data_IF_616803783897
#
_entry.id   IF_616803783897
#
_cell.length_a   1.000
_cell.length_b   1.000
_cell.length_c   1.000
_cell.angle_alpha   90.00
_cell.angle_beta   90.00
_cell.angle_gamma   90.00
#
_symmetry.space_group_name_H-M   'P 1'
#
loop_
_entity.id
_entity.type
_entity.pdbx_description
1 polymer ?
#
# COMPACT_ATOMS: atom_id res chain seq x y z
N UNK A 1 -8.08 -11.66 5.49
CA UNK A 1 -8.54 -11.13 4.04
C UNK A 1 -7.39 -9.82 4.00
N UNK A 2 -7.12 -8.72 4.88
CA UNK A 2 -6.11 -8.33 4.70
C UNK A 2 -4.72 -8.39 4.31
N UNK A 3 -4.09 -9.34 5.81
CA UNK A 3 -3.11 -9.51 6.05
C UNK A 3 -2.78 -10.83 4.83
N UNK A 4 -3.55 -11.18 4.15
CA UNK A 4 -3.31 -12.48 2.71
C UNK A 4 -2.85 -11.59 1.62
N UNK A 5 -3.93 -10.70 1.54
CA UNK A 5 -3.95 -9.23 0.49
C UNK A 5 -2.30 -9.06 0.73
N UNK A 6 -1.85 -8.57 1.51
CA UNK A 6 -0.69 -7.42 1.55
C UNK A 6 0.35 -8.38 1.70
N UNK A 7 0.51 -10.07 2.03
CA UNK A 7 1.79 -10.93 1.79
C UNK A 7 1.34 -11.53 0.27
N UNK A 8 0.16 -11.55 -0.49
CA UNK A 8 0.32 -11.21 -1.84
C UNK A 8 0.58 -10.32 -2.52
N UNK A 9 0.97 -9.16 -2.19
CA UNK A 9 1.86 -8.11 -2.44
C UNK A 9 3.15 -7.60 -2.31
N UNK A 10 3.40 -8.39 -1.43
CA UNK A 10 5.17 -8.18 -1.06
C UNK A 10 5.56 -9.37 -1.71
N UNK A 11 4.69 -10.84 -2.08
CA UNK A 11 5.57 -11.85 -2.63
C UNK A 11 5.55 -11.21 -4.27
N UNK A 12 4.60 -10.69 -4.50
CA UNK A 12 4.54 -10.39 -6.20
C UNK A 12 5.84 -9.03 -6.40
N UNK A 13 6.36 -8.05 -5.52
CA UNK A 13 6.84 -6.75 -5.42
C UNK A 13 8.35 -7.88 -5.66
N UNK A 14 9.06 -8.84 -4.50
CA UNK A 14 9.92 -10.12 -4.65
C UNK A 14 10.03 -10.47 -5.82
N UNK A 15 9.07 -11.08 -6.86
CA UNK A 15 9.13 -12.00 -7.91
C UNK A 15 9.31 -10.77 -9.10
N UNK A 16 9.17 -9.46 -9.00
CA UNK A 16 9.19 -8.76 -9.95
C UNK A 16 10.82 -7.94 -9.94
N UNK A 17 11.05 -8.19 -8.07
CA UNK A 17 12.75 -7.38 -8.45
C UNK A 17 12.29 -5.79 -7.92
N UNK A 18 11.12 -5.75 -7.55
CA UNK A 18 10.90 -3.80 -7.26
C UNK A 18 11.77 -3.75 -5.78
N UNK A 19 12.62 -2.40 -6.12
CA UNK A 19 13.82 -1.63 -5.35
C UNK A 19 13.55 -1.90 -3.43
N UNK A 20 14.45 -2.65 -3.06
CA UNK A 20 13.94 -2.56 -1.77
C UNK A 20 13.78 -1.69 -0.62
N UNK A 21 13.71 -0.77 -0.90
CA UNK A 21 13.39 0.78 -0.60
C UNK A 21 12.05 0.70 -0.43
N UNK A 22 11.45 0.66 -1.79
CA UNK A 22 9.93 0.42 -2.26
C UNK A 22 9.20 -0.67 -1.23
N UNK A 23 10.03 -1.66 -0.81
CA UNK A 23 9.37 -3.03 -0.48
C UNK A 23 9.40 -2.50 1.14
N UNK A 24 10.16 -2.04 1.68
CA UNK A 24 10.33 -1.76 3.20
C UNK A 24 9.40 -1.05 3.62
N UNK A 25 9.22 0.33 2.72
CA UNK A 25 7.80 1.41 2.75
C UNK A 25 6.82 0.45 2.87
N UNK A 26 6.26 -0.51 2.12
CA UNK A 26 5.35 -1.03 1.71
C UNK A 26 4.93 -1.50 2.85
N UNK A 27 5.60 -2.74 3.27
CA UNK A 27 5.31 -3.15 4.89
C UNK A 27 4.88 -2.75 5.50
N UNK A 28 5.83 -1.38 6.16
CA UNK A 28 6.02 -0.45 7.03
C UNK A 28 4.15 -0.01 7.20
N UNK A 29 3.46 0.71 6.00
CA UNK A 29 2.70 0.62 5.51
C UNK A 29 1.71 -0.07 6.11
N UNK A 30 1.54 -1.41 5.54
CA UNK A 30 0.55 -2.81 5.82
C UNK A 30 0.74 -2.89 7.07
N UNK A 31 1.79 -3.03 7.82
CA UNK A 31 1.56 -2.76 9.32
C UNK A 31 0.91 -2.11 10.13
N UNK A 32 1.40 -1.25 9.64
CA UNK A 32 0.50 0.26 10.42
C UNK A 32 -1.02 0.11 9.65
N UNK A 33 -1.52 -0.09 8.67
CA UNK A 33 -2.81 -0.82 8.40
C UNK A 33 -3.52 -1.99 9.47
N UNK A 34 -2.52 -2.84 9.70
CA UNK A 34 -3.27 -3.91 10.39
C UNK A 34 -3.32 -2.94 11.91
N UNK A 35 -2.82 -2.34 12.07
CA UNK A 35 -2.79 -2.26 13.46
C UNK A 35 -3.62 -0.92 13.77
N UNK A 36 -4.32 -0.32 12.64
CA UNK A 36 -5.66 0.52 12.90
C UNK A 36 -6.78 -0.25 12.55
N UNK A 37 -6.84 -1.46 12.05
CA UNK A 37 -7.79 -2.81 11.95
C UNK A 37 -8.09 -2.90 13.47
N UNK A 38 -6.77 -3.20 13.85
CA UNK A 38 -7.20 -3.87 15.32
C UNK A 38 -7.42 -2.78 16.25
N UNK A 39 -7.30 -1.84 16.49
CA UNK A 39 -7.44 -0.32 17.25
C UNK A 39 -8.53 -0.21 16.99
N UNK A 40 -9.21 -0.27 16.03
CA UNK A 40 -10.61 -0.12 15.49
C UNK A 40 -11.64 -1.01 15.86
N UNK A 41 -11.19 -1.90 15.15
CA UNK A 41 -12.07 -2.93 16.12
C UNK A 41 -12.41 -3.33 17.62
N UNK A 42 -11.23 -3.11 18.52
CA UNK A 42 -10.86 -2.93 19.30
C UNK A 42 -11.98 -1.77 20.68
N UNK A 43 -12.04 -0.39 19.16
CA UNK A 43 -13.04 1.04 19.79
C UNK A 43 -14.27 0.21 19.92
N UNK A 44 -14.53 -0.37 18.83
CA UNK A 44 -16.12 -1.05 18.51
C UNK A 44 -16.45 -1.91 19.78
N UNK A 45 -15.92 -2.62 19.50
CA UNK A 45 -15.97 -3.76 20.69
C UNK A 45 -16.22 -2.83 22.14
N UNK A 46 -15.71 -2.14 22.10
CA UNK A 46 -15.54 -1.19 23.77
C UNK A 46 -17.14 -0.32 24.06
N UNK A 47 -17.58 -0.14 22.82
CA UNK A 47 -18.20 0.89 22.46
C UNK A 47 -18.30 2.24 22.07
N UNK A 48 -16.57 2.66 21.83
CA UNK A 48 -16.45 4.12 21.68
C UNK A 48 -16.38 4.57 20.44
N UNK A 49 -16.73 3.47 19.62
CA UNK A 49 -17.20 4.27 18.03
C UNK A 49 -18.13 2.82 17.64
N UNK A 50 -18.96 3.38 16.50
CA UNK A 50 -19.68 3.06 15.45
C UNK A 50 -19.25 2.20 14.80
N UNK A 51 -20.07 0.58 14.20
CA UNK A 51 -19.73 0.13 12.92
C UNK A 51 -19.84 0.88 11.79
N UNK A 52 -20.46 1.63 11.40
CA UNK A 52 -20.34 3.31 10.42
C UNK A 52 -19.07 3.92 10.72
N UNK A 53 -18.40 4.19 11.98
CA UNK A 53 -17.21 4.69 11.83
C UNK A 53 -16.46 3.78 11.39
N UNK A 54 -16.09 2.39 11.76
CA UNK A 54 -14.58 1.19 11.42
C UNK A 54 -14.85 1.22 9.78
N UNK A 55 -16.68 0.89 8.93
CA UNK A 55 -16.03 1.12 7.93
C UNK A 55 -15.78 2.31 6.96
N UNK A 56 -15.91 3.37 7.39
CA UNK A 56 -15.81 4.57 7.00
C UNK A 56 -14.23 4.66 6.75
N UNK A 57 -13.39 4.59 7.75
CA UNK A 57 -11.95 4.80 8.03
C UNK A 57 -11.34 3.41 7.34
N UNK A 58 -11.81 2.43 6.97
CA UNK A 58 -11.40 1.41 6.35
C UNK A 58 -11.84 1.72 5.11
N UNK A 59 -12.54 2.30 4.12
CA UNK A 59 -12.65 2.63 3.08
C UNK A 59 -11.96 3.98 3.07
N UNK A 60 -11.62 4.44 3.55
CA UNK A 60 -10.89 5.89 3.40
C UNK A 60 -9.40 5.08 3.48
N UNK A 61 -8.91 4.54 4.02
CA UNK A 61 -7.66 4.20 3.83
C UNK A 61 -7.32 3.03 2.80
N UNK A 62 -8.42 2.29 2.12
CA UNK A 62 -8.27 1.54 1.46
C UNK A 62 -8.12 2.54 -0.16
N UNK A 63 -9.15 3.52 -0.25
CA UNK A 63 -8.62 4.34 -1.17
C UNK A 63 -7.34 5.14 -1.26
N UNK A 64 -7.28 5.69 -0.36
CA UNK A 64 -5.94 6.24 -0.05
C UNK A 64 -4.65 5.71 -0.70
N UNK A 65 -4.48 4.34 -0.06
CA UNK A 65 -3.88 3.00 -0.14
C UNK A 65 -3.57 2.87 -1.66
N UNK A 66 -4.59 1.96 -2.14
CA UNK A 66 -4.92 2.25 -3.88
C UNK A 66 -4.41 3.79 -4.85
N UNK A 67 -4.69 4.69 -4.64
CA UNK A 67 -4.64 5.58 -5.29
C UNK A 67 -2.77 6.03 -5.20
N UNK A 68 -2.45 5.66 -3.72
CA UNK A 68 -0.54 6.46 -3.70
C UNK A 68 -0.01 5.23 -3.86
N UNK A 69 -0.28 3.96 -2.79
CA UNK A 69 0.49 3.04 -3.24
C UNK A 69 0.93 2.13 -4.42
N UNK A 70 -0.63 1.63 -4.38
CA UNK A 70 -0.70 0.51 -5.19
C UNK A 70 -0.80 0.72 -6.44
N UNK A 71 -0.50 1.92 -6.81
CA UNK A 71 -0.44 2.56 -8.46
C UNK A 71 1.11 2.92 -8.63
N UNK A 72 1.74 2.96 -7.48
CA UNK A 72 3.14 3.13 -7.67
C UNK A 72 4.07 1.78 -8.06
N UNK A 73 3.42 1.09 -7.30
CA UNK A 73 4.00 -0.53 -7.49
C UNK A 73 3.42 -1.08 -9.26
N UNK A 74 2.36 -0.53 -9.35
CA UNK A 74 1.90 -1.13 -10.81
C UNK A 74 2.64 -0.44 -11.73
N UNK A 75 3.14 0.87 -11.68
CA UNK A 75 3.85 1.44 -12.55
C UNK A 75 5.40 0.74 -12.37
N UNK A 76 6.30 0.80 -11.58
CA UNK A 76 7.06 0.39 -11.20
C UNK A 76 7.23 -1.13 -11.65
N UNK A 77 6.26 -2.30 -11.55
CA UNK A 77 6.23 -3.23 -11.84
C UNK A 77 5.99 -3.56 -13.66
N UNK A 78 5.55 -2.68 -14.24
CA UNK A 78 5.49 -2.58 -15.83
C UNK A 78 6.90 -2.22 -16.59
N UNK A 79 7.33 -1.12 -15.67
CA UNK A 79 8.47 -0.21 -16.27
C UNK A 79 9.38 -1.31 -16.24
N UNK A 80 9.87 -2.53 -14.72
CA UNK A 80 10.64 -3.48 -15.07
C UNK A 80 10.18 -4.25 -16.01
N UNK A 81 9.13 -4.94 -15.96
CA UNK A 81 8.83 -5.48 -17.43
C UNK A 81 9.23 -5.71 -18.92
N UNK A 82 9.30 -3.89 -18.93
CA UNK A 82 9.38 -3.47 -20.27
C UNK A 82 11.32 -2.98 -20.61
N UNK A 83 11.63 -3.59 -19.11
CA UNK A 83 13.48 -3.77 -19.23
C UNK A 83 14.10 -2.45 -18.11
N UNK A 84 13.00 -1.57 -17.57
CA UNK A 84 13.62 -0.41 -17.05
C UNK A 84 14.20 -1.66 -15.21
N UNK A 85 15.77 -1.09 -15.11
CA UNK A 85 16.41 -1.21 -13.92
C UNK A 85 15.09 -1.12 -12.55
N UNK A 86 15.34 -1.97 -11.31
CA UNK A 86 14.42 -1.91 -10.35
C UNK A 86 14.59 0.07 -10.35
N UNK A 87 15.48 0.52 -10.06
CA UNK A 87 15.97 1.99 -9.26
C UNK A 87 15.35 2.64 -10.27
N UNK A 88 15.68 2.82 -11.74
CA UNK A 88 14.77 3.47 -12.71
C UNK A 88 13.25 3.30 -12.43
N UNK A 89 12.67 2.51 -12.30
CA UNK A 89 11.15 2.19 -12.53
C UNK A 89 10.91 2.86 -11.08
N UNK A 90 11.48 2.81 -9.94
CA UNK A 90 11.50 3.46 -8.46
C UNK A 90 10.85 4.79 -9.02
N UNK A 91 12.66 5.21 -9.39
CA UNK A 91 12.53 6.90 -9.93
C UNK A 91 11.44 7.60 -11.07
N UNK A 92 10.86 7.00 -11.52
CA UNK A 92 9.76 7.22 -12.61
C UNK A 92 8.62 7.32 -11.85
N UNK A 93 8.88 6.27 -10.60
CA UNK A 93 7.27 6.13 -10.18
C UNK A 93 7.17 7.41 -9.51
N UNK A 94 7.92 7.88 -8.43
CA UNK A 94 8.20 8.61 -7.81
C UNK A 94 7.88 10.10 -8.33
N UNK A 95 8.82 10.30 -9.50
CA UNK A 95 8.48 11.50 -10.26
C UNK A 95 6.89 11.87 -10.73
N UNK A 96 6.65 10.94 -11.25
CA UNK A 96 5.38 10.84 -11.74
C UNK A 96 3.91 10.98 -10.61
N UNK A 97 4.41 10.25 -9.49
CA UNK A 97 3.59 10.66 -7.49
C UNK A 97 3.83 12.06 -7.83
N UNK A 98 4.77 12.76 -7.39
CA UNK A 98 5.28 14.53 -7.34
C UNK A 98 4.21 14.92 -8.57
N UNK A 99 4.30 15.08 -10.25
CA UNK A 99 3.53 15.25 -10.97
C UNK A 99 1.74 15.62 -10.46
N UNK A 100 1.68 14.42 -10.39
CA UNK A 100 0.09 14.07 -10.04
C UNK A 100 -0.14 15.27 -8.89
N UNK A 101 0.63 15.18 -7.64
CA UNK A 101 0.15 15.72 -6.29
C UNK A 101 0.11 17.60 -6.42
N UNK A 102 0.29 17.80 -7.61
CA UNK A 102 0.52 19.37 -7.97
C UNK A 102 -1.26 19.48 -8.74
#
# INVERSE_FOLDING_TARGET
YVDYHFRCEEAFMARHHVVDHHVEHHQITHGSALRMVVDSLASYRDGRSTLSDLCQGLARWLESHIHAEDKMLGEQIVAINRGSTPIEAYRQAMLSAALEAR
#
